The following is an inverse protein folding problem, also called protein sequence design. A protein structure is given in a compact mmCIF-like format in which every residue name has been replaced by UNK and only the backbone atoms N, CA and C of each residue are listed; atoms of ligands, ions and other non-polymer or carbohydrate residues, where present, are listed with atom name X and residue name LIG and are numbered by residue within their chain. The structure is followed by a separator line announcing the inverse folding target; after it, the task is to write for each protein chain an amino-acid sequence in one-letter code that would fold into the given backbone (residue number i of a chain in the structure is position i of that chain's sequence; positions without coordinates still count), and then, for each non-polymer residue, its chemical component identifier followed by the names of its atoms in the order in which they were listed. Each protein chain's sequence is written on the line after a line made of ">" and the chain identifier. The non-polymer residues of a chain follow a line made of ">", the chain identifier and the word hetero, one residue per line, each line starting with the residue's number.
data_IF_944502869823
#
_entry.id   IF_944502869823
#
_cell.length_a   1.000
_cell.length_b   1.000
_cell.length_c   1.000
_cell.angle_alpha   90.00
_cell.angle_beta   90.00
_cell.angle_gamma   90.00
#
_symmetry.space_group_name_H-M   'P 1'
#
loop_
_entity.id
_entity.type
_entity.pdbx_description
1 polymer ?
#
# COMPACT_ATOMS: atom_id res chain seq x y z
N UNK A 1 -70.64 19.87 -5.56
CA UNK A 1 -70.54 19.30 -6.31
C UNK A 1 -69.26 20.03 -6.72
N UNK A 2 -67.49 19.43 -6.46
CA UNK A 2 -67.17 17.99 -6.27
C UNK A 2 -65.83 18.51 -5.51
N UNK A 3 -66.00 17.87 -4.20
CA UNK A 3 -65.28 17.23 -3.57
C UNK A 3 -63.30 17.66 -3.30
N UNK A 4 -63.58 18.31 -2.27
CA UNK A 4 -62.12 18.67 -1.22
C UNK A 4 -61.65 17.13 -0.94
N UNK A 5 -60.87 16.64 -1.61
CA UNK A 5 -60.10 15.71 -1.33
C UNK A 5 -59.30 15.62 0.23
N UNK A 6 -59.56 15.90 1.41
CA UNK A 6 -58.41 15.16 2.45
C UNK A 6 -57.71 14.24 2.41
N UNK A 7 -56.64 14.22 2.07
CA UNK A 7 -55.49 13.76 2.26
C UNK A 7 -55.45 13.49 3.53
N UNK A 8 -55.58 12.14 4.04
CA UNK A 8 -55.45 11.03 5.60
C UNK A 8 -54.23 10.33 5.20
N UNK A 9 -52.79 11.55 5.75
CA UNK A 9 -51.51 10.40 5.28
C UNK A 9 -51.67 9.76 6.83
N UNK A 10 -51.98 8.25 6.83
CA UNK A 10 -51.58 7.33 7.97
C UNK A 10 -50.01 7.18 7.81
N UNK A 11 -49.69 7.91 8.87
CA UNK A 11 -48.39 7.55 9.31
C UNK A 11 -47.58 5.91 9.70
N UNK A 12 -47.86 5.44 8.93
CA UNK A 12 -47.44 3.91 8.48
C UNK A 12 -45.70 4.10 9.06
N UNK A 13 -45.92 3.90 10.85
CA UNK A 13 -44.23 3.43 11.41
C UNK A 13 -43.55 2.56 10.69
N UNK A 14 -42.68 2.58 9.62
CA UNK A 14 -41.98 2.17 8.99
C UNK A 14 -41.23 1.09 9.61
N UNK A 15 -41.85 0.26 9.62
CA UNK A 15 -41.43 -1.09 10.50
C UNK A 15 -39.65 -1.46 9.58
N UNK A 16 -38.58 -0.63 10.81
CA UNK A 16 -37.65 -0.96 10.19
C UNK A 16 -37.05 -2.39 10.78
N UNK A 17 -37.32 -3.09 9.37
CA UNK A 17 -36.51 -4.77 9.29
C UNK A 17 -34.73 -4.49 10.23
N UNK A 18 -35.06 -5.06 11.04
CA UNK A 18 -33.30 -5.07 11.76
C UNK A 18 -32.07 -6.24 10.55
N UNK A 19 -32.15 -5.62 9.47
CA UNK A 19 -31.55 -5.86 8.20
C UNK A 19 -29.98 -5.78 8.17
N UNK A 20 -29.47 -7.29 8.37
CA UNK A 20 -27.89 -6.80 7.76
C UNK A 20 -27.29 -6.71 6.81
N UNK A 21 -26.25 -5.14 6.79
CA UNK A 21 -26.05 -5.09 4.95
C UNK A 21 -24.69 -5.53 4.76
N UNK A 22 -24.76 -6.59 3.64
CA UNK A 22 -23.49 -6.48 2.78
C UNK A 22 -22.67 -5.48 2.64
N UNK A 23 -21.48 -5.86 2.94
CA UNK A 23 -19.98 -5.37 2.61
C UNK A 23 -18.85 -5.87 1.83
N UNK A 24 -18.30 -5.65 0.94
CA UNK A 24 -17.76 -6.35 0.15
C UNK A 24 -16.36 -5.62 0.54
N UNK A 25 -15.20 -6.40 0.95
CA UNK A 25 -13.55 -5.82 0.82
C UNK A 25 -12.59 -6.55 0.19
N UNK A 26 -12.25 -5.86 -0.63
CA UNK A 26 -11.04 -6.21 -1.24
C UNK A 26 -9.49 -5.60 -1.13
N UNK A 27 -9.18 -7.27 -0.82
CA UNK A 27 -7.65 -6.72 0.11
C UNK A 27 -6.72 -6.93 -1.00
N UNK A 28 -6.02 -6.55 -1.38
CA UNK A 28 -4.27 -6.60 -2.96
C UNK A 28 -3.51 -7.16 -1.85
N UNK A 29 -3.21 -8.19 -2.20
CA UNK A 29 -1.94 -8.57 -1.52
C UNK A 29 -1.01 -8.31 -2.43
N UNK A 30 0.13 -7.47 -2.37
CA UNK A 30 1.08 -6.89 -2.92
C UNK A 30 2.72 -7.67 -2.49
N UNK A 31 3.67 -7.66 -2.93
CA UNK A 31 4.84 -8.36 -2.75
C UNK A 31 5.54 -7.88 -1.47
N UNK A 32 5.08 -9.03 -0.49
CA UNK A 32 5.35 -9.15 0.95
C UNK A 32 7.37 -9.21 1.24
N UNK A 33 7.22 -9.08 2.41
CA UNK A 33 8.69 -8.74 2.94
C UNK A 33 9.32 -9.54 2.31
N UNK A 34 10.96 -9.28 1.96
CA UNK A 34 12.03 -9.92 1.64
C UNK A 34 11.83 -11.88 1.93
N UNK A 35 12.78 -11.90 0.86
CA UNK A 35 12.93 -13.17 0.40
C UNK A 35 13.51 -14.52 1.00
N UNK A 36 13.76 -14.15 2.45
CA UNK A 36 13.64 -14.95 3.66
C UNK A 36 12.16 -15.50 4.00
N UNK A 37 11.14 -14.55 4.50
CA UNK A 37 9.95 -14.76 4.68
C UNK A 37 9.10 -15.73 3.87
N UNK A 38 9.14 -15.47 2.61
CA UNK A 38 9.03 -16.11 1.64
C UNK A 38 9.51 -17.46 1.29
N UNK A 39 10.63 -17.95 1.30
CA UNK A 39 11.29 -18.99 1.08
C UNK A 39 10.83 -19.98 2.29
N UNK A 40 10.59 -19.66 3.43
CA UNK A 40 9.72 -20.60 4.54
C UNK A 40 8.40 -20.52 4.40
N UNK A 41 7.77 -19.82 3.89
CA UNK A 41 6.05 -20.05 3.15
C UNK A 41 6.25 -20.86 2.42
N UNK A 42 7.00 -20.76 1.51
CA UNK A 42 6.42 -21.75 0.17
C UNK A 42 7.23 -22.99 0.60
N UNK A 43 8.13 -23.37 1.20
CA UNK A 43 8.49 -24.44 1.61
C UNK A 43 7.72 -24.89 2.81
N UNK A 44 6.78 -24.58 3.43
CA UNK A 44 5.98 -24.92 3.99
C UNK A 44 4.95 -25.40 3.73
N UNK A 45 4.27 -24.67 3.03
CA UNK A 45 2.85 -24.76 1.61
C UNK A 45 3.19 -26.13 0.53
N UNK A 46 4.57 -26.28 0.50
CA UNK A 46 5.26 -27.79 -0.64
C UNK A 46 5.53 -29.09 0.60
N UNK A 47 5.36 -28.90 1.96
CA UNK A 47 5.55 -29.91 2.55
C UNK A 47 6.90 -29.89 2.92
N UNK A 48 7.94 -28.93 2.50
CA UNK A 48 9.25 -29.19 2.44
C UNK A 48 10.05 -28.63 3.74
N UNK A 49 9.12 -28.78 5.01
CA UNK A 49 9.49 -28.08 6.31
C UNK A 49 10.12 -28.58 7.10
N UNK A 50 11.19 -29.53 6.67
CA UNK A 50 12.25 -30.23 7.66
C UNK A 50 13.54 -29.55 6.99
N UNK A 51 14.38 -29.83 5.61
CA UNK A 51 14.91 -29.52 4.94
C UNK A 51 15.48 -28.59 4.67
N UNK A 52 14.86 -27.37 5.35
CA UNK A 52 15.28 -25.90 4.79
C UNK A 52 15.69 -25.11 5.89
N UNK A 53 15.17 -25.75 7.20
CA UNK A 53 14.92 -25.30 8.55
C UNK A 53 16.95 -25.95 9.04
N UNK A 54 17.14 -26.71 8.44
CA UNK A 54 18.63 -27.20 8.77
C UNK A 54 19.76 -26.54 7.50
N UNK A 55 19.40 -25.74 7.10
CA UNK A 55 20.55 -25.16 6.36
C UNK A 55 20.66 -24.03 6.84
N UNK A 56 21.93 -23.59 6.73
CA UNK A 56 22.70 -22.30 7.18
C UNK A 56 21.84 -20.87 6.62
N UNK A 57 21.54 -20.10 7.11
CA UNK A 57 21.01 -19.04 6.38
C UNK A 57 22.10 -18.35 6.04
N UNK A 58 22.09 -18.05 4.92
CA UNK A 58 23.29 -17.39 4.45
C UNK A 58 23.63 -15.98 5.18
N UNK A 59 24.81 -15.96 5.98
CA UNK A 59 25.14 -14.90 6.55
C UNK A 59 25.16 -13.69 5.31
N UNK A 60 25.12 -13.53 4.99
CA UNK A 60 24.30 -12.41 4.05
C UNK A 60 22.84 -11.42 4.24
N UNK A 61 22.27 -12.36 4.04
CA UNK A 61 20.73 -11.96 4.97
C UNK A 61 20.90 -11.11 6.58
N UNK A 62 22.26 -11.73 6.90
CA UNK A 62 21.86 -10.89 8.67
C UNK A 62 22.38 -9.17 7.79
N UNK A 63 23.41 -9.40 7.07
CA UNK A 63 24.05 -8.17 6.86
C UNK A 63 23.00 -7.57 6.05
N UNK A 64 21.76 -7.81 5.02
CA UNK A 64 21.35 -7.20 4.27
C UNK A 64 20.37 -6.40 5.63
N UNK A 65 19.62 -7.40 6.12
CA UNK A 65 19.27 -6.52 7.68
C UNK A 65 19.47 -5.86 7.98
N UNK A 66 20.36 -6.16 8.96
CA UNK A 66 21.56 -5.17 9.36
C UNK A 66 22.00 -4.04 8.71
N UNK A 67 22.33 -3.91 7.07
CA UNK A 67 22.35 -2.78 6.77
C UNK A 67 21.35 -1.67 6.33
N UNK A 68 20.02 -2.75 6.19
CA UNK A 68 18.82 -1.77 6.25
C UNK A 68 18.40 -1.16 7.53
N UNK A 69 18.14 -2.02 8.64
CA UNK A 69 18.52 -1.70 9.82
C UNK A 69 18.96 -0.62 10.23
N UNK A 70 20.55 -0.59 10.24
CA UNK A 70 21.28 0.77 10.41
C UNK A 70 20.78 1.42 9.64
N UNK A 71 20.58 1.66 8.28
CA UNK A 71 20.01 3.30 7.83
C UNK A 71 18.65 3.56 8.35
N UNK A 72 17.73 2.80 8.85
CA UNK A 72 16.81 3.02 9.46
C UNK A 72 16.90 4.07 10.81
N UNK A 73 18.36 3.30 11.64
CA UNK A 73 19.12 3.77 13.16
C UNK A 73 19.52 4.77 12.69
N UNK A 74 20.08 5.32 11.90
CA UNK A 74 20.92 6.77 11.43
C UNK A 74 19.78 7.96 11.37
N UNK A 75 18.30 7.48 11.43
CA UNK A 75 17.62 8.88 11.03
C UNK A 75 16.35 9.17 12.32
N UNK A 76 16.26 8.09 12.69
CA UNK A 76 15.32 8.01 14.03
C UNK A 76 16.04 8.80 15.05
N UNK A 77 15.03 9.59 15.94
CA UNK A 77 16.00 9.83 17.89
C UNK A 77 15.87 8.55 18.13
N UNK A 78 17.08 8.94 18.83
CA UNK A 78 18.21 7.41 19.51
C UNK A 78 17.29 6.97 20.80
N UNK A 79 15.98 7.07 20.85
CA UNK A 79 15.45 6.60 22.10
C UNK A 79 14.40 5.87 21.56
N UNK A 80 13.88 5.27 20.55
CA UNK A 80 13.19 4.56 19.79
C UNK A 80 13.19 3.14 18.98
N UNK A 81 13.95 3.23 18.43
CA UNK A 81 15.10 2.35 17.45
C UNK A 81 15.17 0.95 17.78
N UNK A 82 16.09 0.69 19.03
CA UNK A 82 16.94 -0.30 19.09
C UNK A 82 16.45 -1.48 20.00
N UNK A 83 15.42 -1.42 21.05
CA UNK A 83 14.52 -1.99 21.68
C UNK A 83 13.20 -2.81 20.83
N UNK A 84 12.69 -1.92 20.21
CA UNK A 84 11.64 -1.99 19.25
C UNK A 84 12.06 -2.86 18.00
N UNK A 85 13.19 -2.71 17.58
CA UNK A 85 13.56 -3.20 16.27
C UNK A 85 14.25 -4.85 16.76
N UNK A 86 14.73 -4.70 18.03
CA UNK A 86 15.33 -5.77 18.78
C UNK A 86 13.75 -7.06 18.64
N UNK A 87 12.79 -6.37 19.20
CA UNK A 87 12.01 -7.21 19.26
C UNK A 87 10.87 -7.28 18.19
N UNK A 88 10.97 -7.21 17.18
CA UNK A 88 10.66 -7.49 16.16
C UNK A 88 11.62 -8.36 15.01
N UNK A 89 12.60 -8.03 15.37
CA UNK A 89 13.93 -9.07 14.58
C UNK A 89 13.44 -10.97 15.57
N UNK A 90 13.37 -10.17 16.79
CA UNK A 90 13.22 -11.62 18.18
C UNK A 90 12.00 -12.25 17.89
N UNK A 91 10.64 -11.76 17.02
CA UNK A 91 9.50 -11.94 17.34
C UNK A 91 9.71 -13.15 15.46
N UNK A 92 10.34 -12.04 14.43
CA UNK A 92 10.50 -12.45 13.16
C UNK A 92 11.44 -14.04 13.35
N UNK A 93 12.01 -14.11 14.31
CA UNK A 93 13.22 -15.16 14.65
C UNK A 93 12.25 -17.01 15.10
N UNK A 94 10.96 -16.20 15.92
CA UNK A 94 10.20 -17.23 16.74
C UNK A 94 9.31 -18.30 15.45
N UNK A 95 9.51 -18.01 14.21
CA UNK A 95 9.04 -19.33 13.60
C UNK A 95 7.73 -19.89 13.43
N UNK A 96 6.59 -18.93 13.81
CA UNK A 96 4.90 -18.99 13.29
C UNK A 96 5.05 -17.88 12.93
N UNK A 97 4.77 -17.58 11.12
CA UNK A 97 4.11 -16.82 10.30
C UNK A 97 2.48 -16.60 10.74
N UNK A 98 2.10 -15.46 11.13
CA UNK A 98 0.57 -15.66 10.60
C UNK A 98 0.05 -15.11 9.55
N UNK A 99 -0.78 -15.22 8.81
CA UNK A 99 -1.41 -14.87 7.84
C UNK A 99 -2.57 -14.09 8.16
N UNK A 100 -3.15 -13.24 7.29
CA UNK A 100 -3.97 -12.40 7.63
C UNK A 100 -5.16 -12.98 8.20
N UNK A 101 -5.45 -14.15 7.33
CA UNK A 101 -6.86 -14.85 8.04
C UNK A 101 -6.53 -15.81 9.47
N UNK A 102 -4.90 -15.84 9.80
CA UNK A 102 -4.66 -16.16 11.19
C UNK A 102 -5.25 -15.06 12.21
N UNK A 103 -4.74 -14.18 11.70
CA UNK A 103 -4.68 -12.62 12.71
C UNK A 103 -6.15 -12.00 12.95
N UNK A 104 -6.88 -12.40 11.51
CA UNK A 104 -8.48 -12.19 11.73
C UNK A 104 -9.34 -13.40 12.85
N UNK A 105 -8.98 -14.60 12.69
CA UNK A 105 -9.40 -15.74 13.11
C UNK A 105 -9.28 -15.53 14.44
N UNK A 106 -7.52 -14.87 15.43
CA UNK A 106 -7.64 -15.02 16.59
C UNK A 106 -8.49 -13.98 17.01
N UNK A 107 -8.14 -12.39 15.93
CA UNK A 107 -8.68 -11.41 16.76
C UNK A 107 -10.70 -11.33 16.64
N UNK A 108 -11.03 -11.82 15.82
CA UNK A 108 -12.27 -12.04 15.81
C UNK A 108 -13.52 -13.20 16.11
N UNK A 109 -12.69 -14.28 16.63
CA UNK A 109 -13.39 -15.42 16.99
C UNK A 109 -14.01 -16.28 15.71
N UNK A 110 -14.91 -17.07 16.36
CA UNK A 110 -15.57 -17.91 15.74
C UNK A 110 -16.94 -17.38 14.70
N UNK A 111 -17.19 -16.24 14.79
CA UNK A 111 -17.83 -15.15 13.79
C UNK A 111 -16.79 -15.13 12.76
N UNK A 112 -16.21 -14.89 12.13
CA UNK A 112 -14.63 -15.34 11.28
C UNK A 112 -14.50 -16.33 10.57
N UNK A 113 -15.10 -16.68 9.31
CA UNK A 113 -15.02 -17.78 8.58
C UNK A 113 -14.28 -17.96 7.54
N UNK A 114 -13.08 -18.61 6.96
CA UNK A 114 -12.25 -19.06 5.89
C UNK A 114 -12.85 -19.60 5.08
N UNK A 115 -13.93 -19.61 4.11
CA UNK A 115 -14.07 -20.29 2.91
C UNK A 115 -13.22 -20.66 2.08
N UNK A 116 -11.96 -19.99 1.30
CA UNK A 116 -10.72 -20.12 1.03
C UNK A 116 -9.29 -19.74 1.28
N UNK A 117 -8.60 -19.85 0.85
CA UNK A 117 -7.51 -19.33 0.65
C UNK A 117 -7.57 -17.68 0.22
N UNK A 118 -8.57 -17.23 -0.60
CA UNK A 118 -9.00 -16.05 -0.73
C UNK A 118 -10.40 -15.38 -0.57
N UNK A 119 -11.24 -16.30 0.13
CA UNK A 119 -12.78 -15.95 0.33
C UNK A 119 -12.51 -16.01 1.53
N UNK A 120 -13.08 -15.39 2.60
CA UNK A 120 -13.50 -15.22 3.30
C UNK A 120 -15.07 -14.27 4.18
N UNK A 121 -15.71 -14.36 5.39
CA UNK A 121 -17.00 -13.57 5.36
C UNK A 121 -16.38 -13.49 7.24
N UNK A 122 -17.23 -12.20 7.50
CA UNK A 122 -17.18 -11.95 8.90
C UNK A 122 -18.65 -11.18 9.26
N UNK A 123 -19.46 -12.03 9.99
CA UNK A 123 -21.09 -11.50 10.61
C UNK A 123 -20.63 -10.34 11.95
N UNK A 124 -20.76 -9.11 12.23
CA UNK A 124 -20.78 -8.21 12.74
C UNK A 124 -22.72 -7.91 13.41
N UNK A 125 -22.69 -8.67 14.55
CA UNK A 125 -24.65 -8.64 14.62
C UNK A 125 -24.38 -7.19 15.90
N UNK A 126 -23.26 -6.85 16.09
CA UNK A 126 -23.28 -5.28 16.60
C UNK A 126 -23.51 -4.03 15.72
N UNK A 127 -22.97 -4.14 14.83
CA UNK A 127 -23.36 -3.53 13.66
C UNK A 127 -24.48 -3.70 12.32
N UNK A 128 -24.54 -5.04 12.52
CA UNK A 128 -25.54 -5.47 11.47
C UNK A 128 -25.17 -5.56 10.25
N UNK A 129 -23.80 -5.95 10.23
CA UNK A 129 -23.17 -5.87 8.85
C UNK A 129 -22.49 -7.81 8.24
N UNK A 130 -23.09 -8.28 7.42
CA UNK A 130 -21.97 -9.50 7.25
C UNK A 130 -20.93 -8.81 5.68
N UNK A 131 -19.74 -8.86 6.30
CA UNK A 131 -18.42 -8.91 5.39
C UNK A 131 -18.47 -9.37 4.38
N UNK A 132 -17.82 -9.52 3.54
CA UNK A 132 -17.51 -10.39 2.25
C UNK A 132 -16.21 -10.14 2.11
N UNK A 133 -15.01 -10.83 2.29
CA UNK A 133 -13.50 -10.64 2.22
C UNK A 133 -13.14 -11.17 1.30
N UNK A 134 -12.68 -10.60 0.09
CA UNK A 134 -11.58 -11.41 -0.41
C UNK A 134 -10.36 -11.22 -1.28
N UNK A 135 -9.80 -11.75 -0.97
CA UNK A 135 -7.74 -11.41 -1.25
C UNK A 135 -7.46 -11.32 -2.98
N UNK A 136 -6.80 -10.26 -3.39
CA UNK A 136 -6.32 -10.53 -4.89
C UNK A 136 -5.30 -10.36 -4.94
N UNK A 137 -4.30 -10.97 -5.63
CA UNK A 137 -2.57 -10.55 -5.82
C UNK A 137 -2.13 -10.46 -7.42
N UNK A 138 -3.19 -9.74 -8.05
CA UNK A 138 -2.66 -9.23 -9.44
C UNK A 138 -3.02 -7.99 -9.49
N UNK A 139 -2.57 -7.04 -10.56
CA UNK A 139 -2.68 -5.68 -10.62
C UNK A 139 -3.72 -5.45 -11.40
N UNK A 140 -4.40 -6.58 -12.53
CA UNK A 140 -5.48 -5.86 -12.98
C UNK A 140 -6.86 -6.28 -11.86
N UNK A 141 -7.20 -7.27 -10.98
CA UNK A 141 -7.59 -7.68 -10.10
C UNK A 141 -7.89 -6.38 -8.93
N UNK A 142 -6.51 -5.45 -8.83
CA UNK A 142 -6.25 -4.36 -7.84
C UNK A 142 -7.39 -3.32 -8.44
N UNK A 143 -7.23 -3.28 -9.58
CA UNK A 143 -7.59 -1.92 -10.73
C UNK A 143 -8.85 -2.15 -10.70
N UNK A 144 -9.42 -3.28 -11.16
CA UNK A 144 -10.94 -3.50 -10.47
C UNK A 144 -11.94 -3.77 -10.03
N UNK A 145 -11.03 -4.06 -8.76
CA UNK A 145 -11.50 -3.67 -7.32
C UNK A 145 -11.76 -2.04 -7.22
N UNK A 146 -10.68 -0.97 -7.35
CA UNK A 146 -10.63 0.48 -7.49
C UNK A 146 -11.59 0.70 -8.33
N UNK A 147 -12.47 0.17 -9.48
CA UNK A 147 -13.16 0.60 -10.61
C UNK A 147 -14.76 -0.16 -9.83
N UNK A 148 -14.59 -0.69 -9.04
CA UNK A 148 -15.65 -1.02 -8.49
C UNK A 148 -16.64 -0.01 -7.32
N UNK A 149 -17.78 -0.08 -7.56
CA UNK A 149 -18.49 0.75 -6.75
C UNK A 149 -18.84 0.07 -5.61
N UNK A 150 -19.30 1.03 -4.30
CA UNK A 150 -19.82 0.74 -3.23
C UNK A 150 -18.99 -0.31 -2.35
N UNK A 151 -17.68 -1.03 -2.69
CA UNK A 151 -16.71 -1.77 -1.82
C UNK A 151 -15.51 -1.47 -0.87
N UNK A 152 -15.30 -1.91 -0.30
CA UNK A 152 -13.96 -1.47 0.54
C UNK A 152 -12.69 -2.14 -0.28
N UNK A 153 -11.52 -1.18 -1.04
CA UNK A 153 -10.46 -1.75 -1.40
C UNK A 153 -9.15 -1.39 -0.36
N UNK A 154 -8.37 -2.57 -0.09
CA UNK A 154 -7.37 -2.23 0.45
C UNK A 154 -5.98 -2.75 -0.12
N UNK A 155 -5.37 -1.92 -0.63
CA UNK A 155 -3.68 -2.48 -0.30
C UNK A 155 -2.76 -2.94 0.81
N UNK A 156 -2.08 -4.25 1.02
CA UNK A 156 -1.17 -4.42 1.72
C UNK A 156 0.03 -5.24 1.24
N UNK A 157 1.12 -4.72 1.59
CA UNK A 157 2.35 -5.04 0.75
C UNK A 157 3.22 -3.94 0.64
N UNK A 158 4.41 -4.17 -0.02
CA UNK A 158 5.13 -3.42 -0.04
C UNK A 158 5.19 -2.37 -1.22
N UNK A 159 5.31 -1.01 -1.04
CA UNK A 159 5.04 0.26 -1.97
C UNK A 159 6.50 0.75 -2.68
N UNK A 160 6.69 0.73 -3.50
CA UNK A 160 8.04 2.05 -4.22
C UNK A 160 7.77 3.44 -3.79
N UNK A 161 8.80 3.81 -3.01
CA UNK A 161 8.85 5.29 -2.74
C UNK A 161 8.42 5.98 -3.40
N UNK A 162 7.49 6.58 -3.48
CA UNK A 162 6.52 7.88 -4.37
C UNK A 162 6.41 7.45 -6.04
N UNK A 163 6.35 5.85 -6.08
CA UNK A 163 5.86 5.03 -7.46
C UNK A 163 4.32 4.26 -6.98
N UNK A 164 4.47 3.45 -6.58
CA UNK A 164 2.98 3.19 -5.97
C UNK A 164 2.98 1.13 -5.42
N UNK A 165 2.25 0.47 -5.53
CA UNK A 165 2.26 -0.63 -4.52
C UNK A 165 2.79 -1.39 -5.69
N UNK A 166 3.85 -2.45 -5.16
CA UNK A 166 4.09 -3.65 -5.81
C UNK A 166 3.44 -5.00 -6.22
N UNK A 167 3.14 -5.80 -7.34
CA UNK A 167 2.76 -6.79 -7.56
C UNK A 167 3.80 -7.87 -8.33
N UNK A 168 4.12 -8.75 -7.50
CA UNK A 168 4.68 -9.96 -8.58
C UNK A 168 3.99 -10.82 -8.89
N UNK A 169 4.31 -11.35 -10.00
CA UNK A 169 3.79 -12.98 -9.52
C UNK A 169 4.64 -14.11 -8.93
N UNK A 170 3.65 -14.52 -8.47
CA UNK A 170 4.96 -15.78 -7.42
C UNK A 170 4.79 -16.86 -8.20
N UNK A 171 6.28 -16.93 -8.46
CA UNK A 171 7.04 -18.21 -9.59
C UNK A 171 8.03 -18.65 -8.53
N UNK A 172 8.58 -18.13 -7.54
CA UNK A 172 9.69 -18.08 -6.30
C UNK A 172 11.37 -18.15 -7.26
N UNK A 173 11.29 -17.77 -8.26
CA UNK A 173 12.14 -17.39 -9.13
C UNK A 173 12.63 -15.41 -8.33
N UNK A 174 13.87 -15.12 -7.38
CA UNK A 174 14.08 -14.43 -6.99
C UNK A 174 14.21 -12.70 -7.82
N UNK A 175 12.84 -12.37 -8.06
CA UNK A 175 12.82 -11.36 -9.02
C UNK A 175 12.69 -9.97 -8.30
N UNK A 176 13.64 -9.82 -7.59
CA UNK A 176 14.25 -9.17 -7.00
C UNK A 176 15.31 -7.49 -6.85
N UNK A 177 15.19 -7.66 -8.97
CA UNK A 177 16.06 -6.85 -9.16
C UNK A 177 15.39 -6.26 -10.85
N UNK A 178 16.26 -5.57 -11.59
CA UNK A 178 15.54 -5.36 -13.14
C UNK A 178 14.52 -4.95 -13.57
N UNK A 179 14.05 -4.92 -14.31
CA UNK A 179 12.87 -4.18 -15.03
C UNK A 179 11.39 -4.97 -14.46
N UNK A 180 11.62 -6.15 -14.33
CA UNK A 180 10.36 -6.99 -13.71
C UNK A 180 10.23 -6.33 -12.30
N UNK A 181 10.60 -5.76 -11.34
CA UNK A 181 10.20 -4.96 -10.26
C UNK A 181 10.07 -3.38 -10.67
N UNK A 182 10.63 -3.00 -11.33
CA UNK A 182 10.13 -1.77 -11.57
C UNK A 182 8.61 -1.54 -13.12
N UNK A 183 8.70 -2.50 -14.00
CA UNK A 183 7.52 -2.33 -14.77
C UNK A 183 7.32 -3.57 -15.61
N UNK A 184 7.93 -4.96 -14.49
CA UNK A 184 6.99 -5.80 -14.22
C UNK A 184 7.49 -6.60 -16.03
N UNK A 185 7.48 -7.43 -16.38
CA UNK A 185 7.07 -8.67 -17.62
C UNK A 185 5.67 -8.87 -18.00
N UNK A 186 4.46 -8.74 -17.53
CA UNK A 186 3.23 -8.42 -17.61
C UNK A 186 2.27 -7.66 -17.01
N UNK A 187 0.80 -8.22 -17.32
CA UNK A 187 -0.02 -7.34 -16.73
C UNK A 187 -0.29 -7.40 -15.35
N UNK A 188 0.11 -8.94 -14.75
CA UNK A 188 0.12 -9.38 -13.19
C UNK A 188 1.17 -8.28 -12.75
N UNK A 189 2.51 -8.19 -12.81
CA UNK A 189 3.17 -7.51 -12.24
C UNK A 189 4.07 -6.42 -12.15
N UNK A 190 5.40 -6.16 -11.66
CA UNK A 190 5.79 -4.92 -11.42
C UNK A 190 4.68 -3.60 -10.42
N UNK A 191 5.23 -2.61 -11.11
CA UNK A 191 4.27 -1.40 -9.91
C UNK A 191 3.12 -1.05 -10.75
N UNK A 192 2.32 -0.94 -9.80
CA UNK A 192 1.05 -0.49 -9.83
C UNK A 192 0.80 1.40 -9.85
N UNK A 193 1.01 2.12 -10.38
CA UNK A 193 1.46 3.49 -10.99
C UNK A 193 0.36 4.59 -10.07
N UNK A 194 0.97 4.91 -9.17
CA UNK A 194 0.37 6.31 -8.00
C UNK A 194 0.83 6.81 -7.31
N UNK A 195 2.17 7.71 -7.71
CA UNK A 195 3.33 7.93 -7.20
C UNK A 195 3.13 9.55 -7.78
N UNK A 196 4.36 10.57 -7.35
CA UNK A 196 4.19 11.89 -7.95
C UNK A 196 5.19 11.80 -9.37
N UNK A 197 4.83 12.80 -10.61
CA UNK A 197 5.32 12.66 -11.69
C UNK A 197 6.91 12.88 -11.62
N UNK A 198 7.49 13.55 -10.74
CA UNK A 198 8.91 13.48 -10.19
C UNK A 198 9.02 12.99 -9.24
N UNK A 199 9.86 11.59 -8.99
CA UNK A 199 10.92 11.57 -7.90
C UNK A 199 12.23 12.04 -7.91
N UNK A 200 12.16 11.52 -6.77
CA UNK A 200 14.39 11.80 -6.81
C UNK A 200 14.52 10.25 -5.91
N UNK A 201 15.56 9.73 -6.52
CA UNK A 201 16.13 8.50 -5.80
C UNK A 201 17.30 8.54 -6.79
N UNK A 202 18.12 7.52 -5.01
CA UNK A 202 19.57 7.85 -4.93
C UNK A 202 20.04 6.79 -5.99
N UNK A 203 21.49 7.21 -6.08
CA UNK A 203 22.09 6.35 -7.08
C UNK A 203 22.48 5.11 -6.55
N UNK A 204 23.12 5.13 -5.40
CA UNK A 204 22.78 3.63 -4.70
C UNK A 204 21.27 3.04 -5.14
N UNK A 205 20.44 3.60 -4.89
CA UNK A 205 18.99 2.40 -5.28
C UNK A 205 19.23 2.02 -6.54
N UNK A 206 19.61 2.24 -7.57
CA UNK A 206 19.54 2.52 -9.14
C UNK A 206 20.34 1.12 -9.53
N UNK A 207 22.10 1.44 -8.78
CA UNK A 207 22.87 0.47 -8.30
C UNK A 207 22.68 -0.89 -7.75
N UNK A 208 21.97 -1.22 -7.02
CA UNK A 208 21.22 -2.17 -6.11
C UNK A 208 20.39 -2.89 -6.47
N UNK A 209 19.25 -1.91 -7.45
CA UNK A 209 17.75 -2.35 -7.85
C UNK A 209 18.24 -2.55 -9.87
N UNK A 210 19.10 -2.47 -10.07
CA UNK A 210 19.48 -2.17 -11.68
C UNK A 210 18.23 -2.13 -12.32
N UNK A 211 17.45 -1.56 -11.77
CA UNK A 211 16.23 -1.68 -13.30
C UNK A 211 16.23 -0.75 -14.22
N UNK A 212 15.73 -0.32 -15.22
CA UNK A 212 15.68 0.64 -16.08
C UNK A 212 15.10 2.14 -16.00
N UNK A 213 15.70 3.08 -15.55
CA UNK A 213 14.99 4.22 -15.35
C UNK A 213 14.98 5.79 -16.28
N UNK A 214 14.18 6.37 -16.03
CA UNK A 214 13.53 7.23 -17.21
C UNK A 214 14.04 8.61 -16.14
N UNK A 215 15.52 9.08 -16.31
CA UNK A 215 15.37 10.18 -15.79
C UNK A 215 15.55 11.86 -16.44
N UNK A 216 14.72 12.58 -15.80
CA UNK A 216 14.47 13.80 -16.74
C UNK A 216 16.12 14.26 -17.01
N UNK A 217 16.25 15.01 -18.15
CA UNK A 217 17.35 15.13 -18.83
C UNK A 217 17.77 16.21 -18.29
N UNK A 218 19.00 16.92 -18.28
CA UNK A 218 19.18 18.60 -17.87
C UNK A 218 19.36 19.29 -18.93
N UNK A 219 19.06 18.90 -20.40
CA UNK A 219 18.88 19.73 -21.25
C UNK A 219 17.06 20.22 -21.06
N UNK A 220 16.33 19.56 -20.90
CA UNK A 220 15.05 19.84 -20.70
C UNK A 220 14.67 21.22 -19.91
N UNK A 221 13.64 21.24 -19.85
CA UNK A 221 13.18 22.56 -18.61
C UNK A 221 12.97 21.96 -17.14
N UNK A 222 13.44 22.50 -16.46
CA UNK A 222 13.23 21.93 -14.68
C UNK A 222 11.70 21.73 -14.43
N UNK A 223 11.73 20.35 -14.05
CA UNK A 223 10.41 20.01 -13.52
C UNK A 223 9.80 21.13 -12.64
N UNK A 224 8.37 21.22 -12.20
CA UNK A 224 7.80 21.98 -11.43
C UNK A 224 7.92 21.60 -10.18
N UNK A 225 8.58 22.52 -9.29
CA UNK A 225 7.86 21.76 -7.92
C UNK A 225 7.05 21.55 -7.09
N UNK A 226 5.45 22.01 -7.98
CA UNK A 226 4.49 20.84 -7.36
C UNK A 226 4.46 19.83 -7.53
N UNK A 227 5.24 19.39 -8.60
CA UNK A 227 5.07 17.74 -9.72
C UNK A 227 6.18 16.89 -8.65
N UNK A 228 7.07 17.25 -7.99
CA UNK A 228 7.73 16.99 -7.82
C UNK A 228 7.55 16.29 -6.15
N UNK A 229 7.94 14.98 -6.07
CA UNK A 229 7.41 14.48 -4.56
C UNK A 229 8.45 15.33 -3.31
N UNK A 230 7.68 15.30 -2.40
CA UNK A 230 7.85 16.35 -1.73
C UNK A 230 9.50 16.21 -1.19
N UNK A 231 9.86 15.04 -1.07
CA UNK A 231 11.66 14.69 -0.88
C UNK A 231 12.23 15.14 -2.19
N UNK A 232 11.77 16.01 -2.83
CA UNK A 232 12.21 16.31 -4.40
C UNK A 232 12.42 17.96 -4.36
N UNK A 233 11.48 18.57 -3.70
CA UNK A 233 11.59 19.76 -3.75
C UNK A 233 12.54 20.50 -3.24
N UNK A 234 13.52 20.28 -3.19
CA UNK A 234 14.63 20.97 -2.84
C UNK A 234 15.32 21.67 -4.09
N UNK A 235 16.75 22.24 -4.26
CA UNK A 235 17.08 22.81 -4.93
C UNK A 235 17.49 21.89 -6.30
N UNK A 236 17.17 21.83 -7.19
CA UNK A 236 17.39 21.25 -8.61
C UNK A 236 19.23 21.56 -9.40
N UNK A 237 19.98 20.80 -9.52
CA UNK A 237 21.33 21.19 -10.02
C UNK A 237 21.19 19.86 -11.47
N UNK A 238 21.97 19.73 -11.98
CA UNK A 238 22.32 19.10 -13.13
C UNK A 238 23.65 18.31 -12.28
N UNK A 239 23.36 17.14 -12.78
CA UNK A 239 24.36 15.48 -12.32
C UNK A 239 24.70 14.97 -13.29
N UNK A 240 25.54 14.89 -13.64
CA UNK A 240 26.28 14.25 -14.76
C UNK A 240 26.44 12.41 -13.81
N UNK A 241 25.88 11.67 -14.09
CA UNK A 241 25.78 10.07 -14.64
C UNK A 241 27.29 9.57 -14.31
N UNK A 242 27.68 8.75 -13.29
CA UNK A 242 28.36 7.85 -13.24
C UNK A 242 28.39 7.02 -14.58
N UNK A 243 29.08 6.23 -14.99
CA UNK A 243 29.52 5.57 -16.53
C UNK A 243 28.44 4.12 -15.75
N UNK A 244 28.83 3.44 -14.92
CA UNK A 244 27.80 2.38 -14.35
C UNK A 244 26.82 2.44 -14.19
N UNK A 245 26.03 3.70 -13.58
CA UNK A 245 24.68 4.16 -13.94
C UNK A 245 24.13 4.23 -15.06
N UNK A 246 25.05 5.01 -16.37
CA UNK A 246 24.44 5.28 -17.32
C UNK A 246 23.37 4.11 -18.00
N UNK A 247 24.27 3.18 -18.54
CA UNK A 247 23.10 1.72 -18.57
C UNK A 247 22.24 1.72 -18.42
N UNK A 248 21.70 1.64 -17.07
CA UNK A 248 20.60 1.57 -16.79
C UNK A 248 19.31 2.69 -17.54
N UNK A 249 20.07 4.26 -17.84
CA UNK A 249 19.14 4.67 -18.74
C UNK A 249 18.38 4.53 -19.96
N UNK A 250 17.11 4.47 -20.20
CA UNK A 250 16.04 4.23 -20.83
C UNK A 250 16.89 4.51 -22.31
N UNK A 251 16.85 3.83 -23.49
CA UNK A 251 17.14 4.60 -24.24
C UNK A 251 16.87 5.60 -25.11
N UNK A 252 15.26 6.34 -24.71
CA UNK A 252 14.96 7.56 -24.91
C UNK A 252 15.03 8.58 -24.31
N UNK A 253 15.11 8.15 -23.39
CA UNK A 253 15.96 8.86 -22.03
C UNK A 253 17.41 9.52 -21.94
N UNK A 254 18.28 9.13 -22.53
CA UNK A 254 19.72 9.61 -22.64
C UNK A 254 19.89 10.69 -23.09
N UNK A 255 20.40 11.34 -22.02
CA UNK A 255 21.08 12.60 -22.16
C UNK A 255 22.26 12.94 -22.86
N UNK A 256 22.56 13.41 -24.01
CA UNK A 256 23.71 13.77 -24.65
C UNK A 256 25.09 13.90 -23.74
N UNK A 257 24.85 15.04 -22.75
CA UNK A 257 25.88 15.25 -21.80
C UNK A 257 26.16 13.98 -20.24
N UNK A 258 25.23 13.51 -20.85
CA UNK A 258 25.16 12.22 -19.85
C UNK A 258 24.31 13.36 -18.26
N UNK A 259 23.94 14.37 -18.19
CA UNK A 259 23.75 15.29 -17.38
C UNK A 259 22.13 15.24 -17.09
N UNK A 260 21.80 15.38 -16.10
CA UNK A 260 20.17 14.90 -15.48
C UNK A 260 19.87 15.88 -14.28
N UNK A 261 18.80 16.31 -14.44
CA UNK A 261 18.04 17.68 -13.06
C UNK A 261 18.10 16.07 -11.85
N UNK A 262 18.78 16.58 -10.92
CA UNK A 262 19.09 16.12 -9.45
C UNK A 262 19.18 16.63 -8.37
N UNK A 263 19.75 16.12 -7.20
CA UNK A 263 19.89 17.10 -6.30
C UNK A 263 20.71 16.06 -4.77
N UNK A 264 21.12 17.09 -3.89
CA UNK A 264 21.93 16.29 -3.29
C UNK A 264 20.58 16.12 -1.49
N UNK A 265 20.62 15.04 -0.93
CA UNK A 265 20.16 14.84 -0.17
C UNK A 265 20.99 13.87 0.86
N UNK A 266 20.99 14.09 2.19
CA UNK A 266 21.76 12.58 2.71
C UNK A 266 23.54 12.83 2.45
N UNK A 267 23.76 14.03 2.16
CA UNK A 267 25.35 13.81 1.05
C UNK A 267 25.33 12.83 0.06
N UNK A 268 24.31 12.36 -0.47
CA UNK A 268 23.90 11.61 -1.22
C UNK A 268 23.39 12.14 -2.60
N UNK A 269 23.96 12.28 -3.65
CA UNK A 269 23.21 12.33 -4.87
C UNK A 269 22.23 11.63 -5.79
N UNK A 270 21.38 11.91 -6.02
CA UNK A 270 19.82 11.80 -6.41
C UNK A 270 19.67 12.49 -7.33
N UNK A 271 19.23 11.72 -8.42
CA UNK A 271 18.15 11.95 -9.73
C UNK A 271 16.88 11.95 -9.59
N UNK A 272 15.90 12.84 -10.31
CA UNK A 272 14.97 12.85 -10.59
C UNK A 272 14.55 11.90 -11.97
N UNK A 273 13.75 11.00 -11.79
CA UNK A 273 13.36 10.61 -12.36
C UNK A 273 11.38 10.52 -12.58
N UNK A 274 10.97 10.45 -13.90
CA UNK A 274 9.70 10.55 -14.66
C UNK A 274 9.35 9.19 -13.81
N UNK A 275 8.43 9.21 -12.73
CA UNK A 275 7.86 7.80 -12.53
C UNK A 275 6.29 7.59 -12.45
N UNK A 276 6.01 9.47 -12.93
CA UNK A 276 4.55 9.06 -13.04
C UNK A 276 4.07 8.32 -13.32
N UNK A 277 2.00 8.44 -13.36
CA UNK A 277 1.38 7.42 -13.65
C UNK A 277 0.83 7.82 -14.98
N UNK A 278 1.18 8.74 -15.95
CA UNK A 278 0.55 9.06 -17.76
C UNK A 278 1.97 8.65 -17.81
N UNK A 279 1.25 8.01 -19.21
CA UNK A 279 1.95 7.37 -20.31
C UNK A 279 2.98 6.61 -19.56
N UNK A 280 2.82 5.47 -18.72
CA UNK A 280 3.57 4.33 -18.15
C UNK A 280 4.12 3.57 -19.31
N UNK A 281 5.20 2.70 -19.12
CA UNK A 281 5.12 1.92 -20.21
C UNK A 281 4.33 0.22 -19.88
N UNK A 282 3.64 0.66 -18.49
CA UNK A 282 2.80 -0.52 -18.01
C UNK A 282 1.45 -0.01 -18.47
N UNK A 283 1.06 0.77 -19.75
CA UNK A 283 -0.39 1.07 -19.37
C UNK A 283 -1.09 -0.46 -19.65
N UNK A 284 -2.30 -0.26 -18.75
CA UNK A 284 -2.98 0.90 -18.52
C UNK A 284 -3.37 0.55 -16.58
N UNK A 285 -2.08 -0.03 -16.27
CA UNK A 285 -2.15 0.02 -14.47
C UNK A 285 -1.58 1.03 -14.08
N UNK A 286 -2.18 1.86 -13.76
CA UNK A 286 -1.57 3.54 -13.30
C UNK A 286 -2.85 3.86 -12.96
N UNK A 287 -2.75 4.97 -11.53
CA UNK A 287 -4.26 5.62 -11.27
C UNK A 287 -4.52 6.50 -12.16
N UNK A 288 -4.01 7.39 -13.11
CA UNK A 288 -4.32 7.81 -13.87
C UNK A 288 -5.17 6.86 -15.02
N UNK A 289 -5.38 6.24 -15.69
CA UNK A 289 -6.31 5.38 -16.36
C UNK A 289 -7.03 4.51 -15.67
N UNK A 290 -6.88 4.70 -13.78
CA UNK A 290 -8.18 3.62 -13.06
C UNK A 290 -9.28 4.67 -12.73
N UNK A 291 -10.62 4.53 -13.08
CA UNK A 291 -11.45 5.32 -12.51
C UNK A 291 -11.68 4.50 -11.07
N UNK A 292 -11.41 5.86 -9.76
CA UNK A 292 -11.81 5.44 -8.47
C UNK A 292 -13.58 5.10 -8.04
N UNK A 293 -13.75 4.29 -8.05
CA UNK A 293 -15.21 4.09 -7.66
C UNK A 293 -15.50 3.64 -7.09
N UNK A 294 -14.53 2.95 -5.96
CA UNK A 294 -14.84 2.22 -4.58
C UNK A 294 -15.33 3.11 -3.81
N UNK A 295 -15.87 2.87 -2.67
CA UNK A 295 -16.48 3.71 -1.60
C UNK A 295 -15.26 4.10 -0.52
N UNK A 296 -14.29 3.16 -0.30
CA UNK A 296 -13.15 3.06 0.67
C UNK A 296 -11.91 2.33 -0.04
N UNK A 297 -10.44 3.79 -0.17
CA UNK A 297 -9.86 2.93 -0.22
C UNK A 297 -8.49 3.36 0.33
N UNK A 298 -7.82 1.86 1.30
CA UNK A 298 -7.11 1.71 2.18
C UNK A 298 -5.64 1.72 1.85
N UNK A 299 -4.46 2.30 1.99
CA UNK A 299 -3.34 1.65 0.90
C UNK A 299 -1.86 1.83 2.15
N UNK A 300 -2.08 0.57 2.50
CA UNK A 300 -1.47 0.43 3.84
C UNK A 300 0.41 -0.03 3.34
N UNK A 301 0.19 0.26 2.54
CA UNK A 301 1.81 0.48 2.26
C UNK A 301 3.00 1.34 2.71
N UNK A 302 4.20 1.64 2.34
CA UNK A 302 5.41 2.32 2.61
C UNK A 302 4.98 3.63 2.46
N UNK A 303 4.77 4.46 3.61
CA UNK A 303 5.25 5.72 3.46
C UNK A 303 3.89 6.45 2.96
N UNK A 304 2.80 6.19 2.59
CA UNK A 304 1.67 5.99 1.66
C UNK A 304 1.43 7.41 1.62
N UNK A 305 1.18 7.99 2.76
CA UNK A 305 0.66 9.47 3.35
C UNK A 305 1.36 10.74 2.83
N UNK A 306 2.79 10.47 2.39
CA UNK A 306 3.67 11.17 1.58
C UNK A 306 3.83 10.91 0.11
N UNK A 307 3.57 9.79 -0.10
CA UNK A 307 3.57 9.50 -1.54
C UNK A 307 2.32 9.40 -2.07
N UNK A 308 1.26 9.18 -1.91
CA UNK A 308 0.28 9.39 -2.76
C UNK A 308 -1.11 9.75 -2.19
N UNK A 309 -1.05 10.23 -1.00
CA UNK A 309 -2.22 10.58 -0.46
C UNK A 309 -2.58 12.07 -1.49
N UNK A 310 -1.47 12.99 -1.63
CA UNK A 310 -1.79 13.89 -2.76
C UNK A 310 -2.17 13.47 -3.75
N UNK A 311 -1.75 13.03 -4.35
CA UNK A 311 -2.14 12.11 -5.68
C UNK A 311 -3.44 11.73 -6.00
N UNK A 312 -4.01 11.09 -4.59
CA UNK A 312 -5.29 10.66 -4.57
C UNK A 312 -6.42 11.67 -4.26
N UNK A 313 -6.09 12.31 -3.48
CA UNK A 313 -7.26 13.28 -2.67
C UNK A 313 -6.84 15.02 -3.82
N UNK A 314 -5.61 15.31 -4.85
CA UNK A 314 -5.76 16.49 -5.00
C UNK A 314 -7.04 16.75 -6.44
N UNK A 315 -7.59 17.91 -6.57
CA UNK A 315 -8.06 17.94 -7.79
C UNK A 315 -7.48 17.96 -8.92
N UNK A 316 -6.16 18.62 -8.87
CA UNK A 316 -5.42 19.07 -10.06
C UNK A 316 -4.87 16.98 -9.71
N UNK A 317 -4.83 16.23 -9.67
CA UNK A 317 -4.19 14.32 -9.34
C UNK A 317 -5.88 14.04 -10.47
N UNK A 318 -6.08 12.83 -8.86
CA UNK A 318 -7.19 12.10 -8.93
C UNK A 318 -8.62 12.70 -8.47
N UNK A 319 -8.50 13.99 -7.91
CA UNK A 319 -9.45 14.82 -7.07
C UNK A 319 -10.69 13.64 -6.68
N UNK A 320 -9.62 12.62 -6.30
CA UNK A 320 -11.00 11.85 -5.23
C UNK A 320 -11.14 12.52 -3.88
N UNK A 321 -11.71 13.92 -3.86
CA UNK A 321 -12.12 14.61 -2.68
C UNK A 321 -13.37 14.06 -2.08
N UNK A 322 -13.32 13.61 -0.52
CA UNK A 322 -14.91 13.36 0.28
C UNK A 322 -15.59 14.61 0.33
N UNK A 323 -16.68 14.08 -0.39
CA UNK A 323 -17.81 15.19 0.33
C UNK A 323 -18.05 15.44 1.91
N UNK A 324 -18.73 16.70 1.85
CA UNK A 324 -18.81 17.40 2.88
C UNK A 324 -20.70 17.56 2.76
N UNK A 325 -21.23 16.87 3.79
CA UNK A 325 -21.04 15.46 4.58
C UNK A 325 -20.49 14.70 4.19
N UNK A 326 -19.94 13.39 5.03
CA UNK A 326 -18.87 12.45 4.15
C UNK A 326 -19.83 11.03 3.76
N UNK A 327 -20.50 10.57 2.75
CA UNK A 327 -20.80 9.57 2.51
C UNK A 327 -19.62 8.24 1.63
N UNK A 328 -18.85 8.75 1.20
CA UNK A 328 -18.35 7.86 0.14
C UNK A 328 -16.37 8.64 0.47
N UNK A 329 -16.03 7.70 -0.50
CA UNK A 329 -14.17 8.21 -1.12
C UNK A 329 -13.91 8.63 0.06
N UNK A 330 -14.09 7.37 1.49
CA UNK A 330 -13.16 7.16 2.15
C UNK A 330 -11.74 6.65 2.28
N UNK A 331 -10.54 7.64 2.58
CA UNK A 331 -9.47 7.46 1.90
C UNK A 331 -8.32 7.46 2.98
N UNK A 332 -7.45 6.01 3.17
CA UNK A 332 -6.70 5.79 4.59
C UNK A 332 -5.13 6.01 4.12
N UNK A 333 -4.38 6.11 4.90
CA UNK A 333 -2.84 5.75 4.49
C UNK A 333 -2.07 5.63 5.70
N UNK A 334 -0.88 5.27 5.69
CA UNK A 334 0.08 5.13 6.86
C UNK A 334 1.15 6.38 6.42
N UNK A 335 1.85 6.45 7.17
CA UNK A 335 3.05 6.84 7.69
C UNK A 335 4.50 6.32 8.03
N UNK A 336 4.27 5.21 7.83
CA UNK A 336 5.49 4.19 8.02
C UNK A 336 5.81 3.05 6.93
N UNK A 337 7.01 2.58 6.89
CA UNK A 337 7.07 1.48 5.96
C UNK A 337 6.04 0.25 6.12
N UNK A 338 5.71 -0.55 4.99
CA UNK A 338 5.30 -1.41 5.23
C UNK A 338 4.66 -2.36 6.14
N UNK A 339 4.28 -2.70 7.21
CA UNK A 339 4.48 -3.21 8.18
C UNK A 339 3.04 -4.52 8.32
N UNK A 340 3.27 -5.58 8.44
CA UNK A 340 2.24 -6.57 8.38
C UNK A 340 0.99 -6.48 9.30
N UNK A 341 1.49 -5.98 10.52
CA UNK A 341 0.62 -5.89 11.76
C UNK A 341 -0.50 -4.50 11.63
N UNK A 342 0.03 -3.59 10.40
CA UNK A 342 -0.88 -2.39 10.21
C UNK A 342 -2.37 -3.46 9.62
N UNK A 343 -2.09 -4.20 8.57
CA UNK A 343 -3.24 -4.69 7.69
C UNK A 343 -4.06 -5.35 8.75
N UNK A 344 -4.19 -6.12 9.97
CA UNK A 344 -4.54 -6.97 10.74
C UNK A 344 -5.68 -5.86 11.78
N UNK A 345 -4.59 -4.89 12.19
CA UNK A 345 -5.11 -3.89 13.50
C UNK A 345 -6.27 -3.10 12.71
N UNK A 346 -6.64 -2.58 11.72
CA UNK A 346 -7.25 -1.58 11.10
C UNK A 346 -8.68 -2.46 10.68
N UNK A 347 -8.77 -3.32 9.95
CA UNK A 347 -9.91 -4.73 10.09
C UNK A 347 -10.55 -4.44 11.15
N UNK A 348 -10.00 -5.53 11.89
CA UNK A 348 -10.25 -5.57 13.71
C UNK A 348 -10.65 -4.81 14.01
N UNK A 349 -10.54 -3.84 14.47
CA UNK A 349 -11.49 -2.77 14.53
C UNK A 349 -12.75 -2.63 14.06
N UNK A 350 -12.05 -2.35 13.02
CA UNK A 350 -13.97 -1.92 11.70
C UNK A 350 -14.87 -2.59 11.96
N UNK A 351 -14.26 -4.11 12.22
CA UNK A 351 -15.21 -5.17 12.02
C UNK A 351 -15.95 -5.36 13.54
N UNK A 352 -15.26 -4.52 14.60
CA UNK A 352 -15.61 -4.59 15.83
C UNK A 352 -15.98 -3.38 16.90
N UNK A 353 -16.63 -2.40 15.30
CA UNK A 353 -17.38 -1.02 15.98
C UNK A 353 -18.60 -1.49 16.66
N UNK A 354 -18.90 -0.97 17.60
CA UNK A 354 -20.31 -1.41 18.66
C UNK A 354 -21.74 -1.09 18.37
N UNK A 355 -21.46 0.16 17.22
CA UNK A 355 -22.71 0.63 17.07
C UNK A 355 -23.32 -0.31 15.73
N UNK A 356 -24.70 -0.09 15.75
CA UNK A 356 -25.46 -0.85 14.92
C UNK A 356 -24.92 0.53 13.32
N UNK A 357 -24.54 0.02 12.21
CA UNK A 357 -24.57 1.12 11.27
C UNK A 357 -26.31 1.34 10.30
N UNK A 358 -27.15 0.88 10.83
CA UNK A 358 -28.53 0.84 9.98
C UNK A 358 -28.44 1.46 8.45
N UNK A 359 -27.36 0.70 7.68
CA UNK A 359 -27.08 1.29 6.28
C UNK A 359 -27.18 2.68 6.56
N UNK A 360 -25.82 3.47 6.93
CA UNK A 360 -25.63 4.95 6.94
C UNK A 360 -24.25 4.71 6.12
N UNK A 361 -23.73 6.34 6.27
CA UNK A 361 -22.22 6.23 5.95
C UNK A 361 -21.57 5.71 6.94
N UNK A 362 -20.28 4.96 6.02
CA UNK A 362 -19.47 3.84 6.48
C UNK A 362 -18.43 5.05 7.47
N UNK A 363 -18.17 6.22 7.85
CA UNK A 363 -17.46 7.59 8.68
C UNK A 363 -17.29 6.93 10.15
N UNK A 364 -18.61 6.78 10.81
CA UNK A 364 -18.06 6.32 11.91
C UNK A 364 -17.58 5.00 12.32
N UNK A 365 -17.79 4.39 11.56
CA UNK A 365 -17.45 2.92 11.93
C UNK A 365 -15.77 2.86 11.78
N UNK A 366 -14.98 3.71 10.46
CA UNK A 366 -14.29 3.76 9.81
C UNK A 366 -13.64 4.83 10.73
N UNK A 367 -13.85 6.12 11.10
CA UNK A 367 -13.23 6.96 11.96
C UNK A 367 -12.78 6.22 13.68
N UNK A 368 -13.81 5.54 13.75
CA UNK A 368 -13.67 4.54 15.14
C UNK A 368 -12.75 3.38 14.94
N UNK A 369 -12.39 3.39 13.95
CA UNK A 369 -11.65 1.99 13.39
C UNK A 369 -10.03 2.72 13.36
N UNK A 370 -9.74 3.32 13.06
CA UNK A 370 -8.94 4.54 12.71
C UNK A 370 -8.27 5.00 14.34
N UNK A 371 -9.01 5.49 15.30
CA UNK A 371 -8.87 5.88 16.20
C UNK A 371 -8.30 4.56 17.16
N UNK A 372 -9.12 3.43 17.02
CA UNK A 372 -8.50 2.63 18.10
C UNK A 372 -7.60 1.82 17.30
N UNK A 373 -7.52 1.70 16.24
CA UNK A 373 -5.81 1.25 15.36
C UNK A 373 -4.52 1.87 15.84
N UNK A 374 -4.99 3.61 15.40
CA UNK A 374 -3.82 4.86 16.43
C UNK A 374 -3.03 4.59 17.58
N UNK A 375 -4.34 4.21 18.40
CA UNK A 375 -4.34 3.60 19.96
C UNK A 375 -3.43 2.45 20.24
N UNK A 376 -3.49 1.36 19.33
CA UNK A 376 -2.84 0.28 19.55
C UNK A 376 -1.47 -0.12 18.98
N UNK A 377 -1.50 0.53 17.53
CA UNK A 377 -0.22 0.95 17.77
C UNK A 377 0.64 2.42 18.03
N UNK A 378 0.27 3.14 18.67
CA UNK A 378 0.77 3.89 19.56
C UNK A 378 1.42 2.90 20.71
N UNK A 379 0.46 2.18 21.71
CA UNK A 379 0.33 1.45 22.50
C UNK A 379 2.07 0.18 22.20
N UNK A 380 1.66 -0.31 21.21
CA UNK A 380 2.91 -1.27 20.28
C UNK A 380 4.36 -0.95 20.76
N UNK A 381 4.28 0.61 20.20
CA UNK A 381 5.24 1.76 20.25
C UNK A 381 6.06 1.62 18.79
N UNK A 382 4.99 1.18 17.81
CA UNK A 382 5.21 1.22 16.26
C UNK A 382 6.45 2.27 16.16
N UNK A 383 5.54 3.64 15.88
CA UNK A 383 5.76 4.62 15.20
C UNK A 383 5.13 5.12 14.05
N UNK A 384 3.99 4.70 14.16
CA UNK A 384 2.74 4.73 12.88
C UNK A 384 1.59 5.30 13.11
N UNK A 385 1.38 5.58 12.17
CA UNK A 385 -0.19 6.14 12.14
C UNK A 385 -1.03 5.62 10.79
N UNK A 386 -2.28 5.80 11.14
CA UNK A 386 -2.96 5.54 9.66
C UNK A 386 -3.75 7.11 10.07
N UNK A 387 -3.80 8.04 8.68
CA UNK A 387 -4.41 9.19 8.79
C UNK A 387 -5.34 9.28 7.84
#
# INVERSE_FOLDING_TARGET
>A
MTEEGTAVGTGGTAILVNTYEDREIVIAEGNEFHSSDRRIRTARRKGWGDELVAGPAPERYREISDEVYEWHERRLPENHSQATMRRIGEQFQRGVETTLHDELSAALGAQYVVNSDTESRYTSDPQKVNYHIRIVYTKPDFRTALETEGICVMYNGHARWGRGPCFDAYNNEATTHGNQWEDGTNQNNGLFRMGYPFIPIGLSDLKRHQYTCRPVKAENPRPPVAERHPHGRGALRAVTLPEDVRSFVAASHRSPSHRYWGLTRERQAHILLQAGWTDTVNQPYDLDGTDLRCKCFCHFGCSTKIHNWKIVRETGYKGWVRPDPPTDRYAYFTTATADFRIFAVFPKYWFQYPNQNNHQPWWESLQWAKRRANRELAARRTGYLIY
#
